data_IF_409425320380
#
_entry.id   IF_409425320380
#
_cell.length_a   1.000
_cell.length_b   1.000
_cell.length_c   1.000
_cell.angle_alpha   90.00
_cell.angle_beta   90.00
_cell.angle_gamma   90.00
#
_symmetry.space_group_name_H-M   'P 1'
#
loop_
_entity.id
_entity.type
_entity.pdbx_description
1 polymer ?
#
# COMPACT_ATOMS: atom_id res chain seq x y z
N UNK A 1 13.03 0.18 -4.25
CA UNK A 1 12.88 0.44 -5.66
C UNK A 1 13.83 -0.83 -6.13
N UNK A 2 13.22 -1.51 -7.33
CA UNK A 2 14.10 -2.24 -8.31
C UNK A 2 14.91 -1.85 -9.46
N UNK A 3 15.83 -2.40 -9.60
CA UNK A 3 16.70 -1.47 -10.92
C UNK A 3 16.64 -2.84 -11.94
N UNK A 4 16.07 -2.25 -13.40
CA UNK A 4 16.26 -3.82 -14.04
C UNK A 4 16.96 -2.94 -15.75
N UNK A 5 18.03 -3.44 -16.09
CA UNK A 5 18.69 -2.99 -17.45
C UNK A 5 18.18 -4.42 -18.50
N UNK A 6 17.10 -3.27 -19.39
CA UNK A 6 16.50 -4.10 -20.38
C UNK A 6 18.06 -3.78 -21.39
N UNK A 7 17.81 -4.97 -22.08
CA UNK A 7 18.50 -5.16 -23.62
C UNK A 7 17.76 -4.55 -25.00
N UNK A 8 18.41 -4.03 -25.46
CA UNK A 8 17.82 -3.58 -27.37
C UNK A 8 16.96 -4.91 -28.11
N UNK A 9 15.96 -4.45 -28.47
CA UNK A 9 14.80 -5.55 -29.08
C UNK A 9 14.36 -5.52 -30.15
N UNK A 10 14.91 -6.19 -31.30
CA UNK A 10 14.19 -6.15 -32.54
C UNK A 10 13.05 -6.17 -32.75
N UNK A 11 11.76 -6.24 -33.21
CA UNK A 11 10.89 -6.41 -33.22
C UNK A 11 10.30 -5.86 -34.50
N UNK A 12 9.77 -7.19 -35.91
CA UNK A 12 9.26 -6.84 -37.08
C UNK A 12 7.88 -6.65 -36.80
N UNK A 13 7.81 -5.37 -37.38
CA UNK A 13 6.41 -4.87 -38.34
C UNK A 13 5.50 -5.24 -38.73
N UNK A 14 4.70 -5.67 -39.01
CA UNK A 14 3.92 -6.68 -40.02
C UNK A 14 3.22 -6.13 -41.00
N UNK A 15 2.91 -4.12 -40.55
CA UNK A 15 2.45 -3.10 -41.28
C UNK A 15 2.90 -2.61 -42.36
N UNK A 16 4.67 -2.27 -42.18
CA UNK A 16 5.35 -1.76 -42.44
C UNK A 16 6.76 -3.33 -43.36
N UNK A 17 6.23 -4.02 -43.19
CA UNK A 17 7.43 -5.20 -43.17
C UNK A 17 9.11 -4.60 -43.04
N UNK A 18 8.78 -4.21 -41.58
CA UNK A 18 10.67 -3.46 -41.37
C UNK A 18 10.96 -4.17 -40.00
N UNK A 19 12.33 -4.28 -39.58
CA UNK A 19 12.58 -4.50 -38.05
C UNK A 19 12.35 -2.93 -37.57
N UNK A 20 12.15 -2.98 -36.35
CA UNK A 20 11.97 -1.71 -35.50
C UNK A 20 13.11 -1.97 -34.39
N UNK A 21 14.14 -1.81 -34.10
CA UNK A 21 14.87 -2.01 -32.93
C UNK A 21 14.30 -1.00 -31.28
N UNK A 22 13.64 -1.72 -30.80
CA UNK A 22 13.69 -0.67 -29.30
C UNK A 22 14.54 -0.80 -28.67
N UNK A 23 15.08 0.53 -28.11
CA UNK A 23 16.34 0.49 -27.74
C UNK A 23 16.16 0.54 -26.08
N UNK A 24 16.74 -0.57 -25.66
CA UNK A 24 16.68 -1.11 -23.81
C UNK A 24 17.27 0.24 -23.15
N UNK A 25 17.64 0.24 -21.84
CA UNK A 25 17.96 1.12 -21.04
C UNK A 25 17.88 0.53 -19.29
N UNK A 26 18.30 1.63 -18.51
CA UNK A 26 18.24 0.90 -17.24
C UNK A 26 17.38 1.81 -16.72
N UNK A 27 16.07 1.07 -15.72
CA UNK A 27 14.69 1.97 -15.53
C UNK A 27 14.82 1.44 -14.06
N UNK A 28 14.43 2.04 -13.14
CA UNK A 28 14.31 2.55 -11.99
C UNK A 28 12.85 2.51 -11.22
N UNK A 29 12.19 1.01 -11.03
CA UNK A 29 10.81 0.71 -10.71
C UNK A 29 10.32 0.89 -9.57
N UNK A 30 9.24 1.50 -8.79
CA UNK A 30 8.68 1.58 -7.13
C UNK A 30 7.79 0.99 -7.36
N UNK A 31 7.40 0.23 -6.20
CA UNK A 31 6.05 -0.06 -5.84
C UNK A 31 5.40 0.84 -5.19
N UNK A 32 4.84 2.14 -5.67
CA UNK A 32 4.09 3.29 -4.58
C UNK A 32 3.22 4.10 -4.76
N UNK A 33 2.67 4.23 -3.87
CA UNK A 33 1.26 4.80 -4.10
C UNK A 33 0.71 5.37 -5.07
N UNK A 34 1.75 6.67 -5.58
CA UNK A 34 1.64 7.12 -6.51
C UNK A 34 1.25 6.09 -8.26
N UNK A 35 2.06 5.16 -8.35
CA UNK A 35 1.91 3.89 -9.18
C UNK A 35 0.37 3.22 -8.92
N UNK A 36 0.19 3.16 -7.84
CA UNK A 36 -1.05 2.39 -7.81
C UNK A 36 -2.45 3.47 -8.18
N UNK A 37 -2.06 4.38 -7.92
CA UNK A 37 -2.96 5.91 -7.83
C UNK A 37 -3.31 6.16 -9.75
N UNK A 38 -2.10 6.14 -10.50
CA UNK A 38 -2.21 6.13 -12.19
C UNK A 38 -2.98 5.06 -12.50
N UNK A 39 -3.05 3.73 -11.90
CA UNK A 39 -3.53 2.66 -12.24
C UNK A 39 -5.23 2.52 -12.34
N UNK A 40 -5.46 3.10 -10.82
CA UNK A 40 -7.13 3.27 -10.73
C UNK A 40 -7.66 3.98 -11.03
N UNK A 41 -6.74 5.37 -11.80
CA UNK A 41 -7.57 6.19 -12.74
C UNK A 41 -7.03 5.82 -13.57
N UNK A 42 -6.57 5.09 -14.60
CA UNK A 42 -6.88 4.54 -16.18
C UNK A 42 -8.06 3.53 -15.69
N UNK A 43 -8.32 2.62 -14.80
CA UNK A 43 -9.36 1.31 -14.79
C UNK A 43 -10.19 1.85 -14.81
N UNK A 44 -10.31 2.53 -13.27
CA UNK A 44 -11.47 2.68 -12.66
C UNK A 44 -12.05 1.70 -11.94
N UNK A 45 -10.89 1.06 -11.15
CA UNK A 45 -10.74 -0.38 -10.19
C UNK A 45 -10.17 -0.06 -9.02
N UNK A 46 -10.76 -0.59 -8.02
CA UNK A 46 -9.53 -0.87 -6.73
C UNK A 46 -8.37 -1.80 -6.90
N UNK A 47 -7.45 -1.51 -6.86
CA UNK A 47 -5.78 -2.18 -7.17
C UNK A 47 -5.64 -3.39 -6.47
N UNK A 48 -6.01 -2.88 -5.24
CA UNK A 48 -5.65 -4.01 -4.03
C UNK A 48 -6.71 -5.48 -4.40
N UNK A 49 -7.93 -5.22 -4.35
CA UNK A 49 -9.12 -5.61 -4.54
C UNK A 49 -9.14 -6.43 -5.65
N UNK A 50 -8.63 -6.20 -7.18
CA UNK A 50 -8.32 -6.65 -8.46
C UNK A 50 -7.20 -8.04 -8.71
N UNK A 51 -7.76 -8.73 -9.26
CA UNK A 51 -6.68 -9.40 -10.23
C UNK A 51 -6.09 -9.16 -11.08
N UNK A 52 -4.58 -8.71 -11.08
CA UNK A 52 -4.13 -7.63 -12.02
C UNK A 52 -3.24 -8.65 -12.11
N UNK A 53 -3.94 -8.95 -14.23
CA UNK A 53 -2.64 -10.04 -15.18
C UNK A 53 -2.50 -9.51 -16.29
N UNK A 54 -1.88 -9.84 -17.36
CA UNK A 54 -1.74 -9.34 -18.49
C UNK A 54 -1.69 -8.24 -18.61
N UNK A 55 -2.50 -7.40 -19.72
CA UNK A 55 -2.00 -5.52 -20.15
C UNK A 55 -2.24 -5.36 -18.90
N UNK A 56 -3.23 -5.29 -17.91
CA UNK A 56 -3.38 -4.34 -16.47
C UNK A 56 -1.54 -4.35 -15.61
N UNK A 57 -1.41 -5.72 -15.94
CA UNK A 57 -0.13 -6.04 -15.10
C UNK A 57 1.18 -5.13 -15.92
N UNK A 58 1.33 -5.42 -17.03
CA UNK A 58 2.33 -4.39 -17.74
C UNK A 58 2.23 -3.14 -18.26
N UNK A 59 0.87 -2.56 -17.72
CA UNK A 59 0.68 -1.22 -17.80
C UNK A 59 0.97 -0.84 -16.35
N UNK A 60 0.73 -1.66 -15.31
CA UNK A 60 1.25 -1.14 -14.03
C UNK A 60 2.65 -0.75 -13.81
N UNK A 61 3.26 -1.92 -14.30
CA UNK A 61 4.86 -1.90 -14.53
C UNK A 61 5.20 -0.57 -14.78
N UNK A 62 4.63 0.42 -16.18
CA UNK A 62 4.86 1.39 -16.71
C UNK A 62 4.81 2.39 -15.71
N UNK A 63 3.42 2.27 -14.82
CA UNK A 63 3.22 3.49 -13.70
C UNK A 63 4.58 3.27 -12.53
N UNK A 64 5.04 2.26 -12.09
CA UNK A 64 6.22 2.43 -11.30
C UNK A 64 7.53 2.80 -11.50
N UNK A 65 7.75 3.21 -12.98
CA UNK A 65 8.78 3.74 -13.65
C UNK A 65 8.43 5.51 -14.00
N UNK A 66 9.45 6.42 -13.76
CA UNK A 66 9.15 7.85 -13.78
C UNK A 66 9.75 7.91 -15.22
N UNK A 67 10.44 6.93 -15.96
CA UNK A 67 10.77 7.14 -17.76
C UNK A 67 9.73 6.19 -18.07
N UNK A 68 10.13 6.29 -19.73
CA UNK A 68 9.06 6.02 -20.48
C UNK A 68 9.33 4.47 -20.58
N UNK A 69 9.37 3.59 -20.43
CA UNK A 69 9.37 2.15 -20.56
C UNK A 69 8.02 1.76 -21.57
N UNK A 70 9.20 0.69 -22.64
CA UNK A 70 8.36 0.26 -23.37
C UNK A 70 8.42 -1.20 -22.73
N UNK A 71 7.49 -1.81 -22.68
CA UNK A 71 6.55 -3.09 -22.08
C UNK A 71 7.36 -4.22 -23.14
N UNK A 72 7.69 -4.15 -24.25
CA UNK A 72 7.69 -5.17 -25.24
C UNK A 72 9.23 -5.75 -24.96
N UNK A 73 9.87 -5.00 -24.16
CA UNK A 73 11.43 -4.84 -23.73
C UNK A 73 11.48 -6.35 -22.56
N UNK A 74 10.24 -5.78 -21.52
CA UNK A 74 10.30 -7.17 -20.37
C UNK A 74 10.36 -8.41 -20.89
N UNK A 75 11.49 -9.41 -20.26
CA UNK A 75 11.45 -10.54 -20.52
C UNK A 75 10.23 -11.37 -19.18
N UNK A 76 10.21 -12.87 -19.49
CA UNK A 76 9.12 -13.21 -18.21
C UNK A 76 10.13 -13.48 -17.30
N UNK A 77 11.75 -13.44 -17.30
CA UNK A 77 12.16 -13.44 -16.03
C UNK A 77 12.41 -11.99 -15.22
N UNK A 78 12.02 -11.06 -15.92
CA UNK A 78 12.08 -9.13 -15.42
C UNK A 78 10.49 -9.31 -14.71
N UNK A 79 9.18 -10.00 -15.88
CA UNK A 79 8.36 -10.43 -15.02
C UNK A 79 7.83 -10.59 -13.90
N UNK A 80 8.87 -11.42 -13.24
CA UNK A 80 9.02 -12.67 -11.82
C UNK A 80 9.81 -11.75 -11.02
N UNK A 81 10.99 -11.31 -11.28
CA UNK A 81 11.59 -10.37 -10.06
C UNK A 81 10.64 -9.20 -9.91
N UNK A 82 9.96 -8.57 -10.68
CA UNK A 82 9.25 -7.46 -10.47
C UNK A 82 7.85 -8.02 -9.47
N UNK A 83 7.27 -9.21 -9.76
CA UNK A 83 6.21 -9.70 -9.01
C UNK A 83 6.77 -9.93 -7.39
N UNK A 84 8.29 -10.81 -7.79
CA UNK A 84 8.55 -10.85 -6.23
C UNK A 84 8.87 -9.76 -5.43
N UNK A 85 9.27 -8.10 -6.25
CA UNK A 85 9.43 -7.24 -5.71
C UNK A 85 8.18 -6.89 -4.89
N UNK A 86 6.65 -6.64 -5.78
CA UNK A 86 5.56 -6.54 -5.28
C UNK A 86 4.91 -7.09 -4.25
N UNK A 87 5.86 -8.21 -4.05
CA UNK A 87 5.22 -9.48 -3.01
C UNK A 87 6.15 -8.65 -1.33
N UNK A 88 7.31 -8.51 -1.88
CA UNK A 88 7.99 -8.22 -0.65
C UNK A 88 7.68 -7.30 0.12
N UNK A 89 7.37 -7.62 1.09
CA UNK A 89 6.96 -6.51 2.48
C UNK A 89 7.67 -5.48 3.18
N UNK A 90 8.96 -5.54 2.54
CA UNK A 90 9.91 -4.35 2.85
C UNK A 90 10.08 -4.00 4.34
N UNK A 91 10.35 -4.96 5.07
CA UNK A 91 9.76 -4.52 6.50
C UNK A 91 10.00 -5.49 7.76
N UNK A 92 10.62 -5.49 8.28
CA UNK A 92 10.98 -6.51 9.68
C UNK A 92 9.79 -6.47 10.54
N UNK A 93 8.69 -5.50 10.11
CA UNK A 93 8.02 -5.75 11.25
C UNK A 93 6.92 -6.24 10.81
N UNK A 94 6.35 -7.89 12.03
CA UNK A 94 5.67 -8.29 11.56
C UNK A 94 3.96 -8.51 12.45
N UNK A 95 3.20 -8.74 12.01
CA UNK A 95 1.70 -8.54 13.24
C UNK A 95 1.22 -9.66 13.57
N UNK A 96 0.80 -10.14 14.65
CA UNK A 96 0.03 -11.24 14.60
C UNK A 96 -1.29 -10.48 14.07
N UNK A 97 -2.13 -11.78 13.38
CA UNK A 97 -3.09 -11.35 12.81
C UNK A 97 -4.15 -11.48 13.53
N UNK A 98 -5.43 -9.98 13.03
CA UNK A 98 -5.72 -9.40 14.05
C UNK A 98 -7.39 -10.70 13.68
N UNK A 99 -7.95 -10.61 14.18
CA UNK A 99 -9.38 -11.74 14.25
C UNK A 99 -10.02 -10.85 12.96
N UNK A 100 -9.91 -11.32 11.97
CA UNK A 100 -10.82 -11.06 10.63
C UNK A 100 -12.59 -10.40 11.26
N UNK A 101 -12.70 -8.97 11.29
CA UNK A 101 -13.80 -8.87 12.13
C UNK A 101 -14.86 -7.89 10.91
N UNK A 102 -14.78 -9.07 9.93
CA UNK A 102 -16.25 -9.39 8.98
C UNK A 102 -16.27 -7.84 8.11
N UNK A 103 -15.94 -6.74 8.04
CA UNK A 103 -16.14 -6.23 7.31
C UNK A 103 -14.79 -5.47 6.67
N UNK A 104 -14.54 -5.94 5.76
CA UNK A 104 -13.62 -5.68 4.56
C UNK A 104 -13.46 -4.10 4.08
N UNK A 105 -13.22 -2.80 4.10
CA UNK A 105 -13.51 -1.47 3.55
C UNK A 105 -12.67 -1.82 2.47
N UNK A 106 -13.25 -1.32 1.10
CA UNK A 106 -12.60 -1.09 0.00
C UNK A 106 -11.59 -0.31 -0.02
N UNK A 107 -10.12 -1.19 -0.28
CA UNK A 107 -9.42 0.30 0.43
C UNK A 107 -8.65 1.00 -1.27
N UNK A 108 -9.42 1.68 -1.49
CA UNK A 108 -8.31 2.40 -2.58
C UNK A 108 -6.99 3.45 -2.31
N UNK A 109 -6.58 3.94 -3.41
CA UNK A 109 -5.68 5.04 -3.39
C UNK A 109 -6.47 5.96 -2.63
N UNK A 110 -7.13 6.96 -3.33
CA UNK A 110 -7.69 7.62 -1.94
C UNK A 110 -8.25 7.69 -0.65
N UNK A 111 -8.78 6.48 -0.67
CA UNK A 111 -8.68 6.25 1.25
C UNK A 111 -7.16 6.26 1.49
N UNK A 112 -6.63 5.58 0.91
CA UNK A 112 -4.72 5.83 1.69
C UNK A 112 -4.59 6.77 1.91
N UNK A 113 -4.45 7.96 0.64
CA UNK A 113 -4.13 9.38 1.02
C UNK A 113 -4.84 10.09 2.00
N UNK A 114 -6.05 9.88 1.94
CA UNK A 114 -7.18 10.17 3.85
C UNK A 114 -6.47 9.57 4.71
N UNK A 115 -6.25 8.57 4.33
CA UNK A 115 -5.59 8.05 6.39
C UNK A 115 -4.25 8.61 6.95
N UNK A 116 -3.33 8.47 5.19
CA UNK A 116 -1.86 9.27 5.25
C UNK A 116 -2.43 10.95 6.30
N UNK A 117 -3.22 11.52 5.36
CA UNK A 117 -3.25 13.06 5.65
C UNK A 117 -3.89 12.75 7.49
N UNK A 118 -4.72 11.47 7.81
CA UNK A 118 -5.35 12.12 9.28
C UNK A 118 -4.51 11.39 10.43
N UNK A 119 -3.02 10.60 9.86
CA UNK A 119 -2.09 10.26 10.56
C UNK A 119 -1.06 11.50 10.40
N UNK A 120 -1.37 12.46 9.93
CA UNK A 120 -0.41 13.55 9.90
C UNK A 120 0.85 13.08 9.31
N UNK A 121 0.93 12.10 8.01
CA UNK A 121 2.10 11.45 7.79
C UNK A 121 2.27 12.74 6.18
N UNK A 122 4.01 12.62 5.79
CA UNK A 122 4.12 13.55 5.04
C UNK A 122 3.86 12.91 3.96
N UNK A 123 3.50 13.68 3.22
CA UNK A 123 2.69 13.52 1.75
C UNK A 123 3.92 12.59 0.51
N UNK A 124 5.10 12.82 1.44
CA UNK A 124 6.61 12.10 0.27
C UNK A 124 6.64 10.60 0.52
N UNK A 125 5.70 9.94 1.14
CA UNK A 125 5.55 8.92 1.38
C UNK A 125 4.98 8.03 0.24
N UNK A 126 4.30 9.00 0.02
CA UNK A 126 3.29 8.51 -1.70
C UNK A 126 4.11 7.82 -2.32
N UNK A 127 5.40 8.13 -2.55
CA UNK A 127 6.49 8.10 -3.63
C UNK A 127 7.37 6.72 -3.05
N UNK A 128 7.50 6.32 -1.77
CA UNK A 128 7.83 5.68 -1.12
C UNK A 128 7.75 3.66 -1.38
N UNK A 129 8.16 2.87 -1.67
CA UNK A 129 7.41 1.34 -1.08
C UNK A 129 6.34 1.23 -0.18
N UNK A 130 4.79 1.08 -1.43
CA UNK A 130 3.82 1.15 -0.40
C UNK A 130 3.81 0.00 0.45
N UNK A 131 4.40 -1.43 0.71
CA UNK A 131 4.23 -2.32 1.11
C UNK A 131 4.45 -1.57 2.75
N UNK A 132 5.79 -1.14 2.50
CA UNK A 132 6.08 -0.15 3.80
C UNK A 132 5.56 1.58 4.69
N UNK A 133 4.94 2.01 3.87
CA UNK A 133 3.99 2.71 3.89
C UNK A 133 2.82 2.70 4.69
N UNK A 134 2.41 1.08 3.75
CA UNK A 134 1.34 0.42 4.53
C UNK A 134 1.44 -0.45 6.62
N UNK A 135 2.78 -0.93 6.10
CA UNK A 135 3.66 -0.97 7.30
C UNK A 135 2.89 0.02 8.99
N UNK A 136 3.56 0.97 8.37
CA UNK A 136 3.59 2.28 9.40
C UNK A 136 2.49 2.74 9.27
N UNK A 137 1.58 3.08 8.37
CA UNK A 137 0.15 3.24 8.76
C UNK A 137 -0.32 2.35 9.51
N UNK A 138 -0.33 0.92 9.76
CA UNK A 138 -0.60 -0.16 10.79
C UNK A 138 -0.35 0.19 11.77
N UNK A 139 1.35 0.40 12.03
CA UNK A 139 1.93 0.72 13.21
C UNK A 139 1.30 2.18 13.57
N UNK A 140 0.78 2.63 13.36
CA UNK A 140 0.31 4.64 14.06
C UNK A 140 -0.66 3.82 14.44
N UNK A 141 -1.65 3.33 13.36
CA UNK A 141 -2.95 2.73 13.94
C UNK A 141 -3.03 1.82 15.11
N UNK A 142 -1.83 1.04 15.98
CA UNK A 142 -2.13 -0.08 16.82
C UNK A 142 -1.71 0.91 18.04
N UNK A 143 -0.54 2.13 17.90
CA UNK A 143 -0.20 2.87 18.63
C UNK A 143 -1.26 3.65 19.49
N UNK A 144 -2.09 4.38 18.13
CA UNK A 144 -3.31 5.34 18.57
C UNK A 144 -4.36 4.56 19.22
N UNK A 145 -4.83 3.32 18.85
CA UNK A 145 -5.59 2.10 19.63
C UNK A 145 -4.65 2.31 21.47
N UNK A 146 -3.84 1.83 21.36
CA UNK A 146 -2.99 1.57 22.90
C UNK A 146 -3.32 2.97 23.29
N UNK A 147 -2.95 4.07 23.02
CA UNK A 147 -3.26 5.23 23.81
C UNK A 147 -4.73 5.48 24.26
N UNK A 148 -5.40 5.15 23.22
CA UNK A 148 -6.73 5.93 23.45
C UNK A 148 -7.77 4.50 24.57
N UNK A 149 -7.50 3.83 24.35
CA UNK A 149 -7.53 2.85 25.54
C UNK A 149 -6.99 3.19 26.95
N UNK A 150 -8.02 3.61 27.53
CA UNK A 150 -7.61 3.46 29.29
C UNK A 150 -7.42 2.08 29.66
N UNK A 151 -6.29 2.13 30.54
CA UNK A 151 -5.99 0.39 31.34
C UNK A 151 -6.96 0.06 31.90
N UNK A 152 -6.78 -1.45 32.22
CA UNK A 152 -8.17 -1.59 33.11
C UNK A 152 -8.56 -0.94 34.18
N UNK A 153 -6.93 -0.89 34.68
CA UNK A 153 -6.93 -0.08 35.88
C UNK A 153 -7.51 1.33 36.16
N UNK A 154 -6.99 1.89 35.24
CA UNK A 154 -7.62 3.38 35.14
C UNK A 154 -9.56 3.58 35.03
N UNK A 155 -9.61 2.19 34.26
CA UNK A 155 -11.40 2.14 34.08
C UNK A 155 -12.02 1.57 35.45
N UNK A 156 -11.02 0.96 36.17
CA UNK A 156 -11.64 0.62 37.62
C UNK A 156 -11.20 1.73 38.07
N UNK A 157 -10.45 2.40 38.50
CA UNK A 157 -10.32 3.62 39.53
C UNK A 157 -11.54 4.93 38.84
N UNK A 158 -11.85 4.96 37.68
CA UNK A 158 -12.71 6.06 37.34
C UNK A 158 -14.00 5.30 37.70
N UNK A 159 -14.45 4.31 37.58
CA UNK A 159 -15.48 3.47 38.28
C UNK A 159 -15.64 3.65 39.61
N UNK A 160 -14.57 3.18 40.04
CA UNK A 160 -14.72 3.39 41.34
C UNK A 160 -15.24 4.72 41.85
N UNK A 161 -14.53 5.73 41.52
CA UNK A 161 -14.61 7.29 41.93
C UNK A 161 -16.28 7.53 41.82
N UNK A 162 -16.41 6.84 40.12
CA UNK A 162 -18.05 7.40 40.00
C UNK A 162 -18.64 7.43 41.03
N UNK A 163 -18.68 5.79 41.61
CA UNK A 163 -19.91 4.66 42.52
C UNK A 163 -19.86 5.59 43.66
N UNK A 164 -18.23 6.10 44.22
CA UNK A 164 -18.39 6.63 45.12
C UNK A 164 -18.99 8.06 45.31
N UNK A 165 -18.71 8.54 44.42
CA UNK A 165 -19.82 10.16 44.29
C UNK A 165 -21.05 9.89 44.30
N UNK A 166 -21.85 8.69 43.59
CA UNK A 166 -23.27 8.21 43.65
C UNK A 166 -23.31 7.94 44.66
N UNK A 167 -22.69 7.25 45.88
CA UNK A 167 -22.86 6.69 47.15
C UNK A 167 -22.87 8.11 47.86
N UNK A 168 -22.13 8.60 47.65
CA UNK A 168 -22.11 10.34 48.63
C UNK A 168 -23.33 11.13 48.56
N UNK A 169 -23.41 11.01 46.82
CA UNK A 169 -24.98 12.27 46.75
C UNK A 169 -26.37 11.23 47.07
N UNK A 170 -26.36 9.73 46.99
CA UNK A 170 -27.52 9.40 47.09
C UNK A 170 -27.54 8.73 48.82
N UNK A 171 -26.71 9.16 49.37
CA UNK A 171 -26.87 8.60 50.98
C UNK A 171 -26.91 7.00 51.43
N UNK A 172 -26.56 6.30 50.49
CA UNK A 172 -26.76 4.75 50.33
C UNK A 172 -25.55 4.09 51.19
N UNK A 173 -24.89 3.11 51.91
CA UNK A 173 -24.18 2.54 52.75
C UNK A 173 -24.19 1.14 51.64
N UNK A 174 -24.37 0.94 50.16
CA UNK A 174 -24.69 0.11 49.89
C UNK A 174 -23.98 -0.90 49.76
#
# INVERSE_FOLDING_TARGET
MITLTLKDRELYNDSTSEFITIKGGTYNLEHSLVAISKWEQKYKLPFLHTEISGEKFLYYVTCMCDEELNPSLLTREDMIKIAEYIQDPQSATTFSNPRDTGKRDILTSEVIYAIMTMAQLDLEWENRNFNRLMTILRVISIKNDTENKMSMNEVYKSNSEINEERKKRLGTKG
#
